data_IF_432074238522
#
_entry.id   IF_432074238522
#
_cell.length_a   1.000
_cell.length_b   1.000
_cell.length_c   1.000
_cell.angle_alpha   90.00
_cell.angle_beta   90.00
_cell.angle_gamma   90.00
#
_symmetry.space_group_name_H-M   'P 1'
#
loop_
_entity.id
_entity.type
_entity.pdbx_description
1 polymer ?
#
# COMPACT_ATOMS: atom_id res chain seq x y z
N UNK A 1 -47.05 16.39 15.48
CA UNK A 1 -46.85 15.73 14.56
C UNK A 1 -45.37 14.97 13.98
N UNK A 2 -45.31 13.57 14.55
CA UNK A 2 -44.26 12.63 14.27
C UNK A 2 -43.63 13.08 12.57
N UNK A 3 -42.33 13.23 12.37
CA UNK A 3 -41.68 12.74 11.03
C UNK A 3 -40.34 12.12 11.39
N UNK A 4 -40.32 10.80 12.32
CA UNK A 4 -39.55 9.29 12.25
C UNK A 4 -38.37 9.99 11.77
N UNK A 5 -36.99 9.92 12.28
CA UNK A 5 -36.18 9.04 11.90
C UNK A 5 -35.36 8.79 10.44
N UNK A 6 -34.74 9.70 9.74
CA UNK A 6 -33.63 9.68 8.88
C UNK A 6 -32.74 9.18 9.19
N UNK A 7 -32.92 7.48 9.45
CA UNK A 7 -31.58 6.57 9.80
C UNK A 7 -31.89 5.31 8.32
N UNK A 8 -31.71 5.82 7.50
CA UNK A 8 -31.55 4.37 5.89
C UNK A 8 -30.69 4.47 4.99
N UNK A 9 -29.34 4.17 5.05
CA UNK A 9 -28.76 3.21 4.50
C UNK A 9 -27.68 3.96 3.70
N UNK A 10 -26.72 5.46 4.72
CA UNK A 10 -25.41 5.14 3.86
C UNK A 10 -24.57 4.15 4.01
N UNK A 11 -24.50 3.72 2.95
CA UNK A 11 -23.20 3.08 2.21
C UNK A 11 -21.91 3.67 3.09
N UNK A 12 -21.42 2.56 3.76
CA UNK A 12 -20.02 2.84 4.47
C UNK A 12 -19.16 3.02 2.98
N UNK A 13 -18.48 4.57 2.94
CA UNK A 13 -17.98 4.78 1.91
C UNK A 13 -16.60 5.26 2.32
N UNK A 14 -16.09 4.43 3.30
CA UNK A 14 -14.65 4.48 4.03
C UNK A 14 -13.98 3.31 3.48
N UNK A 15 -12.45 3.16 3.25
CA UNK A 15 -12.02 1.99 3.50
C UNK A 15 -10.59 2.23 3.72
N UNK A 16 -9.76 1.14 3.85
CA UNK A 16 -8.50 1.60 4.87
C UNK A 16 -6.95 0.79 3.48
N UNK A 17 -6.40 1.27 3.85
CA UNK A 17 -4.83 0.94 3.27
C UNK A 17 -3.65 1.05 4.62
N UNK A 18 -2.89 0.38 4.13
CA UNK A 18 -1.44 0.41 5.26
C UNK A 18 -0.83 1.61 5.41
N UNK A 19 -0.10 2.48 5.78
CA UNK A 19 1.05 3.16 5.00
C UNK A 19 2.27 1.78 4.60
N UNK A 20 3.24 2.55 4.39
CA UNK A 20 4.42 1.47 4.28
C UNK A 20 5.04 2.03 4.54
N UNK A 21 6.62 1.49 5.29
CA UNK A 21 7.73 1.68 5.36
C UNK A 21 8.83 0.87 4.06
N UNK A 22 9.46 1.66 3.07
CA UNK A 22 10.24 0.54 2.33
C UNK A 22 11.75 0.66 3.19
N UNK A 23 12.55 -0.49 3.80
CA UNK A 23 13.82 -0.53 3.83
C UNK A 23 14.84 -0.90 3.22
N UNK A 24 15.83 -0.14 3.03
CA UNK A 24 17.39 -0.73 1.87
C UNK A 24 17.67 -1.88 3.21
N UNK A 25 18.13 -3.28 2.61
CA UNK A 25 18.80 -4.11 3.39
C UNK A 25 20.32 -4.48 2.65
N UNK A 26 21.38 -4.19 3.15
CA UNK A 26 22.52 -4.45 2.81
C UNK A 26 23.02 -5.52 3.20
N UNK A 27 23.39 -6.52 3.05
CA UNK A 27 24.24 -7.80 3.36
C UNK A 27 25.90 -7.48 3.22
N UNK A 28 25.93 -7.74 5.08
CA UNK A 28 27.37 -7.43 5.84
C UNK A 28 28.26 -7.33 5.07
N UNK A 29 29.62 -6.56 4.86
CA UNK A 29 30.63 -6.84 3.89
C UNK A 29 30.45 -7.18 2.41
N UNK A 30 29.92 -6.83 1.88
CA UNK A 30 29.12 -6.73 0.53
C UNK A 30 29.02 -5.18 -0.07
N UNK A 31 29.92 -5.08 -0.83
CA UNK A 31 29.36 -4.15 -1.81
C UNK A 31 28.21 -4.16 -2.51
N UNK A 32 28.00 -2.98 -1.99
CA UNK A 32 26.64 -2.67 -2.80
C UNK A 32 26.78 -1.70 -4.22
N UNK A 33 26.15 -2.00 -5.50
CA UNK A 33 26.05 -1.24 -6.95
C UNK A 33 25.22 -0.01 -7.28
N UNK A 34 23.94 -0.38 -6.31
CA UNK A 34 22.86 0.40 -6.69
C UNK A 34 23.46 2.17 -6.06
N UNK A 35 24.00 1.95 -4.91
CA UNK A 35 24.39 3.32 -4.44
C UNK A 35 23.53 3.16 -2.85
N UNK A 36 22.59 2.25 -2.46
CA UNK A 36 21.92 2.27 -1.50
C UNK A 36 23.06 1.71 -0.37
N UNK A 37 22.17 2.24 0.89
CA UNK A 37 23.09 2.26 2.16
C UNK A 37 22.53 1.60 3.33
N UNK A 38 23.04 0.86 4.01
CA UNK A 38 22.24 0.11 5.09
C UNK A 38 21.54 1.64 6.27
N UNK A 39 19.95 1.44 6.35
CA UNK A 39 19.39 2.30 6.86
C UNK A 39 18.49 3.33 6.30
N UNK A 40 18.84 3.26 4.84
CA UNK A 40 18.22 4.01 3.55
C UNK A 40 16.64 3.56 3.58
N UNK A 41 15.82 4.54 3.60
CA UNK A 41 14.54 4.31 3.29
C UNK A 41 13.42 5.10 3.02
N UNK A 42 12.20 4.96 2.45
CA UNK A 42 11.10 5.93 2.14
C UNK A 42 9.82 5.16 2.82
N UNK A 43 9.17 6.28 3.00
CA UNK A 43 7.78 5.96 3.93
C UNK A 43 6.97 6.26 2.87
N UNK A 44 5.52 5.62 2.10
CA UNK A 44 4.78 5.77 1.50
C UNK A 44 3.32 5.98 2.27
N UNK A 45 2.95 7.37 2.53
CA UNK A 45 1.63 7.88 3.27
C UNK A 45 0.53 8.40 2.57
N UNK A 46 -0.38 7.33 2.41
CA UNK A 46 -1.40 7.36 1.50
C UNK A 46 -1.17 6.93 0.17
N UNK A 47 -1.08 7.95 -0.62
CA UNK A 47 -0.56 7.90 -1.97
C UNK A 47 1.16 8.53 -1.85
N UNK A 48 1.62 9.34 -0.97
CA UNK A 48 2.46 9.99 -1.20
C UNK A 48 3.78 9.16 -0.51
N UNK A 49 4.89 9.61 -1.65
CA UNK A 49 6.28 9.12 -1.24
C UNK A 49 7.50 9.93 -0.62
N UNK A 50 7.82 9.53 0.57
CA UNK A 50 8.71 10.70 1.12
C UNK A 50 10.11 9.82 1.35
N UNK A 51 10.88 11.13 1.26
CA UNK A 51 12.69 10.91 1.45
C UNK A 51 12.78 11.16 2.85
N UNK A 52 14.06 10.35 3.68
CA UNK A 52 14.69 11.71 4.78
C UNK A 52 15.49 12.96 3.80
N UNK A 53 16.04 13.92 4.61
CA UNK A 53 16.30 14.98 4.22
C UNK A 53 17.88 14.81 3.58
N UNK A 54 18.49 15.04 2.54
CA UNK A 54 19.10 14.27 1.97
C UNK A 54 19.61 13.22 1.38
N UNK A 55 18.51 12.19 1.74
CA UNK A 55 18.79 10.99 1.18
C UNK A 55 17.70 10.72 -0.33
N UNK A 56 18.97 9.82 -1.08
CA UNK A 56 18.64 9.52 -2.36
C UNK A 56 17.73 7.78 -2.59
N UNK A 57 17.43 7.42 -3.10
CA UNK A 57 17.06 6.09 -3.38
C UNK A 57 17.84 5.88 -5.10
N UNK A 58 17.97 4.87 -5.80
CA UNK A 58 18.13 4.44 -6.77
C UNK A 58 17.46 4.46 -7.79
N UNK A 59 16.39 5.68 -8.77
CA UNK A 59 15.50 5.02 -10.00
C UNK A 59 14.58 3.49 -9.94
N UNK A 60 16.34 2.61 -10.28
CA UNK A 60 15.88 1.97 -10.73
C UNK A 60 15.52 0.76 -9.72
N UNK A 61 15.99 0.85 -8.62
CA UNK A 61 15.40 -0.01 -6.90
C UNK A 61 14.09 0.53 -6.86
N UNK A 62 13.92 1.75 -6.96
CA UNK A 62 12.34 2.40 -6.88
C UNK A 62 11.33 1.44 -7.91
N UNK A 63 12.09 1.48 -9.32
CA UNK A 63 11.76 0.97 -10.38
C UNK A 63 10.97 -0.75 -9.96
N UNK A 64 11.83 -1.43 -9.19
CA UNK A 64 11.56 -2.73 -9.26
C UNK A 64 10.80 -3.05 -8.13
N UNK A 65 10.40 -1.99 -7.17
CA UNK A 65 9.61 -2.27 -5.84
C UNK A 65 8.11 -1.28 -6.12
N UNK A 66 8.21 -0.39 -6.58
CA UNK A 66 6.87 0.54 -7.59
C UNK A 66 5.57 -0.76 -7.89
N UNK A 67 5.97 -2.06 -8.35
CA UNK A 67 4.58 -2.53 -9.00
C UNK A 67 3.94 -2.79 -7.66
N UNK A 68 4.50 -3.63 -6.85
CA UNK A 68 3.79 -4.09 -5.46
C UNK A 68 3.49 -3.54 -4.99
N UNK A 69 3.55 -1.85 -4.57
CA UNK A 69 3.33 -1.06 -3.60
C UNK A 69 1.90 -1.11 -3.26
N UNK A 70 1.02 -0.86 -4.32
CA UNK A 70 -0.73 -0.64 -4.18
C UNK A 70 -1.23 -1.79 -3.44
N UNK A 71 -0.88 -2.93 -4.17
CA UNK A 71 -1.36 -4.55 -3.29
C UNK A 71 -0.64 -4.44 -2.43
N UNK A 72 0.37 -4.35 -1.57
CA UNK A 72 0.99 -4.11 -0.40
C UNK A 72 0.27 -2.90 0.67
N UNK A 73 -0.41 -2.15 0.18
CA UNK A 73 -1.13 -1.49 1.10
C UNK A 73 -2.50 -1.51 1.15
N UNK A 74 -3.14 -2.60 0.47
CA UNK A 74 -4.42 -3.38 0.69
C UNK A 74 -4.64 -4.44 1.92
N UNK A 75 -5.52 -4.29 2.75
CA UNK A 75 -5.74 -5.59 3.16
C UNK A 75 -5.82 -6.93 2.63
N UNK A 76 -5.18 -7.90 2.58
CA UNK A 76 -4.62 -8.92 1.73
C UNK A 76 -4.75 -9.85 2.88
N UNK A 77 -5.43 -11.51 1.71
CA UNK A 77 -5.57 -12.39 2.75
C UNK A 77 -4.10 -13.28 3.31
N UNK A 78 -3.85 -13.76 4.71
CA UNK A 78 -3.05 -14.31 5.70
C UNK A 78 -2.52 -14.84 4.80
N UNK A 79 -2.87 -15.75 4.31
CA UNK A 79 -1.89 -16.95 3.47
C UNK A 79 -1.95 -16.52 2.05
N UNK A 80 -1.83 -15.95 1.73
CA UNK A 80 -1.11 -14.88 0.40
C UNK A 80 0.60 -14.73 0.79
N UNK A 81 0.88 -14.87 -0.36
CA UNK A 81 2.14 -14.03 -0.62
C UNK A 81 2.39 -12.83 -0.68
N UNK A 82 1.58 -12.43 -1.10
CA UNK A 82 1.26 -10.48 -0.67
C UNK A 82 1.36 -10.60 0.01
N UNK A 83 0.67 -11.11 1.26
CA UNK A 83 0.66 -10.71 2.95
C UNK A 83 2.26 -10.92 3.46
N UNK A 84 2.55 -11.97 2.94
CA UNK A 84 3.79 -12.47 3.80
C UNK A 84 5.23 -12.09 3.28
N UNK A 85 5.27 -12.53 1.91
CA UNK A 85 6.79 -12.43 1.09
C UNK A 85 7.01 -10.34 0.92
N UNK A 86 8.17 -9.64 1.72
CA UNK A 86 7.90 -8.70 2.44
C UNK A 86 9.44 -7.69 1.31
N UNK A 87 10.16 -9.05 0.65
CA UNK A 87 11.71 -8.17 0.48
C UNK A 87 11.49 -8.52 -1.15
N UNK A 88 12.24 -7.34 -1.68
CA UNK A 88 12.34 -6.98 -3.29
C UNK A 88 13.73 -7.16 -3.75
N UNK A 89 14.65 -8.13 -4.70
CA UNK A 89 15.54 -7.87 -5.00
C UNK A 89 15.80 -6.32 -5.96
N UNK A 90 17.05 -6.25 -5.22
CA UNK A 90 17.59 -4.66 -6.66
C UNK A 90 17.83 -5.41 -8.02
N UNK A 91 17.37 -4.93 -9.01
CA UNK A 91 17.22 -5.09 -10.77
C UNK A 91 18.38 -5.09 -11.32
N UNK A 92 19.56 -4.85 -10.83
CA UNK A 92 20.81 -5.42 -11.01
C UNK A 92 21.62 -6.61 -10.21
N UNK A 93 21.63 -8.19 -10.83
CA UNK A 93 21.44 -9.09 -10.47
C UNK A 93 23.29 -9.40 -10.02
N UNK A 94 23.92 -8.58 -10.07
CA UNK A 94 25.54 -8.28 -8.94
C UNK A 94 25.51 -7.56 -7.87
N UNK A 95 24.10 -6.71 -7.31
CA UNK A 95 24.10 -5.99 -6.23
C UNK A 95 23.23 -6.68 -5.57
N UNK A 96 23.61 -7.11 -4.48
CA UNK A 96 23.17 -7.99 -2.97
C UNK A 96 21.81 -6.98 -2.42
N UNK A 97 22.04 -5.50 -2.54
CA UNK A 97 20.90 -5.25 -1.80
C UNK A 97 19.44 -5.76 -2.22
N UNK A 98 18.69 -5.59 -0.87
CA UNK A 98 17.11 -5.68 -0.71
C UNK A 98 16.27 -4.44 -0.60
N UNK A 99 14.98 -4.44 -1.14
CA UNK A 99 14.03 -3.61 -0.31
C UNK A 99 12.93 -4.06 0.93
N UNK A 100 12.77 -4.24 1.58
CA UNK A 100 11.86 -4.93 2.83
C UNK A 100 11.00 -4.19 2.88
N UNK A 101 9.28 -4.05 2.34
CA UNK A 101 8.10 -3.43 2.79
C UNK A 101 7.68 -3.89 3.93
N UNK A 102 7.66 -3.07 4.77
CA UNK A 102 7.02 -3.52 5.84
C UNK A 102 5.56 -2.30 5.74
N UNK A 103 3.89 -2.77 6.23
CA UNK A 103 3.42 -2.44 6.65
C UNK A 103 3.31 -1.72 8.30
N UNK A 104 2.77 -0.50 8.16
CA UNK A 104 2.93 0.45 9.41
C UNK A 104 1.37 0.74 10.05
N UNK A 105 1.30 1.74 9.86
CA UNK A 105 -0.30 2.42 10.50
C UNK A 105 -1.56 1.89 9.50
N UNK A 106 -2.25 2.44 9.82
CA UNK A 106 -3.28 2.14 8.77
C UNK A 106 -4.16 3.39 9.05
N UNK A 107 -4.48 4.12 7.80
CA UNK A 107 -5.45 4.88 7.27
C UNK A 107 -6.30 4.91 7.00
N UNK A 108 -7.82 5.37 7.02
CA UNK A 108 -8.69 5.40 6.65
C UNK A 108 -9.28 6.36 5.91
N UNK A 109 -9.48 5.85 4.71
CA UNK A 109 -9.74 7.12 3.67
C UNK A 109 -11.21 7.21 3.23
N UNK A 110 -12.22 8.37 2.44
CA UNK A 110 -13.58 8.25 2.54
C UNK A 110 -13.09 8.29 0.83
N UNK A 111 -14.00 7.71 -0.31
CA UNK A 111 -14.17 7.55 -1.67
C UNK A 111 -14.39 9.07 -2.10
N UNK A 112 -14.75 9.48 -2.09
CA UNK A 112 -15.42 11.05 -2.63
C UNK A 112 -13.88 12.09 -2.22
N UNK A 113 -13.51 11.20 -1.46
CA UNK A 113 -12.24 12.30 -0.88
C UNK A 113 -11.14 12.26 -2.26
N UNK A 114 -10.85 10.53 -2.46
CA UNK A 114 -10.10 9.99 -3.67
C UNK A 114 -10.49 10.25 -5.18
N UNK A 115 -11.83 10.01 -5.10
CA UNK A 115 -12.02 10.10 -6.42
C UNK A 115 -13.79 10.81 -7.11
N UNK A 116 -13.60 11.51 -7.91
CA UNK A 116 -14.83 12.48 -8.45
C UNK A 116 -16.20 10.87 -9.12
N UNK A 117 -15.30 9.42 -9.37
CA UNK A 117 -16.43 8.75 -9.69
C UNK A 117 -17.42 8.21 -8.41
N UNK A 118 -18.90 8.25 -8.67
CA UNK A 118 -19.90 8.00 -7.69
C UNK A 118 -19.63 6.02 -7.13
N UNK A 119 -19.77 5.78 -6.09
CA UNK A 119 -20.09 4.50 -5.78
C UNK A 119 -21.08 4.04 -6.20
N UNK A 120 -21.32 3.04 -6.98
CA UNK A 120 -22.68 2.54 -7.71
C UNK A 120 -23.54 2.45 -6.96
N UNK A 121 -25.14 2.61 -6.90
CA UNK A 121 -26.04 1.93 -6.28
C UNK A 121 -26.14 0.85 -5.24
N UNK A 122 -26.46 0.45 -4.01
CA UNK A 122 -26.39 -0.90 -3.65
C UNK A 122 -27.45 -1.60 -4.18
N UNK A 123 -27.06 -3.06 -4.55
CA UNK A 123 -27.78 -3.91 -5.23
C UNK A 123 -29.43 -4.26 -4.53
N UNK A 124 -30.05 -4.23 -5.39
CA UNK A 124 -31.60 -4.44 -4.71
C UNK A 124 -31.30 -6.30 -4.43
N UNK A 125 -31.51 -6.24 -3.08
CA UNK A 125 -31.55 -7.78 -2.41
C UNK A 125 -32.96 -8.41 -2.76
N UNK A 126 -34.29 -7.17 -3.00
CA UNK A 126 -35.56 -8.26 -3.18
C UNK A 126 -35.53 -9.05 -4.72
N UNK A 127 -34.64 -9.57 -4.84
CA UNK A 127 -35.18 -10.32 -6.05
C UNK A 127 -34.17 -11.64 -5.92
N UNK A 128 -33.83 -12.04 -5.06
CA UNK A 128 -32.98 -13.60 -5.06
C UNK A 128 -34.04 -14.27 -5.42
N UNK A 129 -33.07 -15.37 -6.50
CA UNK A 129 -34.23 -16.25 -6.90
C UNK A 129 -34.09 -17.79 -6.19
N UNK A 130 -35.39 -18.00 -5.20
CA UNK A 130 -35.53 -19.60 -4.41
C UNK A 130 -34.97 -20.06 -5.62
N UNK A 131 -34.39 -20.84 -4.71
CA UNK A 131 -33.71 -22.20 -5.44
C UNK A 131 -34.61 -23.18 -4.71
#
# INVERSE_FOLDING_TARGET
>A
MSSTSDTQNQVDDTFQLYDLRVEVVCPTGRRIMCGAKAGDYFTLEGEMLYLPPGQGISIYSLGAVLPLLAAKQRMTAQSDWMSTDAEVACPDPCCPSRLRIVRTGIRTFKHGETTLIPLPPRPDTSGAPTN
#
